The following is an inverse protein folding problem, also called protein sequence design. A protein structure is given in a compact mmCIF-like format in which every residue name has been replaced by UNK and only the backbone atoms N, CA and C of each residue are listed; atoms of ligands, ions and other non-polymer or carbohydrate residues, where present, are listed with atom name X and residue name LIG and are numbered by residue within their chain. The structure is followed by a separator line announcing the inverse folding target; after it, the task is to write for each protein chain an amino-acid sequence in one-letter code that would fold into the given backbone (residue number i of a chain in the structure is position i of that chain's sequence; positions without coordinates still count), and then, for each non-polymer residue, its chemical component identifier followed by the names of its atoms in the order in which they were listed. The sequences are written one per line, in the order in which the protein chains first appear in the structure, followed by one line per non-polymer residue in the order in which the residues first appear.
data_IF_724258559712
#
_entry.id   IF_724258559712
#
_cell.length_a   1.000
_cell.length_b   1.000
_cell.length_c   1.000
_cell.angle_alpha   90.00
_cell.angle_beta   90.00
_cell.angle_gamma   90.00
#
_symmetry.space_group_name_H-M   'P 1'
#
loop_
_entity.id
_entity.type
_entity.pdbx_description
1 polymer ?
#
# COMPACT_ATOMS: atom_id res chain seq x y z
N UNK A 1 -16.65 13.73 16.32
CA UNK A 1 -17.24 12.79 15.42
C UNK A 1 -15.92 11.55 15.42
N UNK A 2 -16.25 10.76 15.63
CA UNK A 2 -14.83 9.47 15.57
C UNK A 2 -15.24 8.96 14.01
N UNK A 3 -13.56 8.75 13.36
CA UNK A 3 -13.55 7.97 12.36
C UNK A 3 -13.78 6.39 12.43
N UNK A 4 -14.24 6.11 11.03
CA UNK A 4 -14.34 4.64 10.89
C UNK A 4 -13.27 3.69 11.00
N UNK A 5 -11.99 4.50 11.25
CA UNK A 5 -10.57 3.79 11.60
C UNK A 5 -10.83 3.15 13.39
N UNK A 6 -10.77 4.55 13.69
CA UNK A 6 -11.24 4.50 15.29
C UNK A 6 -12.75 4.18 16.18
N UNK A 7 -13.30 3.72 15.34
CA UNK A 7 -14.23 2.64 15.55
C UNK A 7 -14.28 1.33 15.19
N UNK A 8 -13.27 0.86 14.41
CA UNK A 8 -12.93 0.04 13.92
C UNK A 8 -12.01 -0.74 15.19
N UNK A 9 -11.08 -0.38 16.10
CA UNK A 9 -10.42 -0.35 16.87
C UNK A 9 -11.03 -0.60 18.48
N UNK A 10 -12.02 0.51 18.32
CA UNK A 10 -12.95 0.36 19.57
C UNK A 10 -13.46 -0.96 19.86
N UNK A 11 -14.31 -1.24 18.42
CA UNK A 11 -14.80 -2.57 18.61
C UNK A 11 -13.84 -3.29 18.44
N UNK A 12 -12.63 -3.49 18.32
CA UNK A 12 -11.64 -4.71 18.68
C UNK A 12 -11.28 -4.55 19.85
N UNK A 13 -11.30 -3.25 20.88
CA UNK A 13 -10.69 -3.10 22.31
C UNK A 13 -12.14 -4.03 23.07
N UNK A 14 -13.28 -3.74 22.85
CA UNK A 14 -14.71 -4.15 23.32
C UNK A 14 -14.57 -5.60 23.20
N UNK A 15 -14.35 -6.55 21.74
CA UNK A 15 -14.32 -7.85 21.87
C UNK A 15 -13.14 -8.40 22.70
N UNK A 16 -11.58 -7.99 22.88
CA UNK A 16 -11.07 -8.70 23.78
C UNK A 16 -11.58 -8.53 24.96
N UNK A 17 -12.01 -7.80 25.58
CA UNK A 17 -12.35 -7.37 27.13
C UNK A 17 -13.41 -8.79 26.90
N UNK A 18 -14.47 -9.30 26.27
CA UNK A 18 -14.96 -10.14 25.99
C UNK A 18 -14.46 -11.87 26.01
N UNK A 19 -13.12 -11.49 25.44
CA UNK A 19 -12.17 -12.83 25.97
C UNK A 19 -11.01 -12.98 27.21
N UNK A 20 -12.35 -12.37 27.70
CA UNK A 20 -11.47 -12.33 29.53
C UNK A 20 -12.14 -13.62 30.97
N UNK A 21 -11.27 -13.96 31.40
CA UNK A 21 -11.94 -14.87 32.09
C UNK A 21 -13.22 -14.34 33.11
N UNK A 22 -12.60 -13.11 33.17
CA UNK A 22 -14.00 -12.74 34.06
C UNK A 22 -15.12 -12.39 33.58
N UNK A 23 -15.36 -12.47 32.22
CA UNK A 23 -16.32 -12.03 30.90
C UNK A 23 -16.89 -13.62 31.31
N UNK A 24 -16.08 -14.68 31.31
CA UNK A 24 -17.04 -15.85 31.46
C UNK A 24 -17.76 -16.52 32.23
N UNK A 25 -16.66 -16.15 33.33
CA UNK A 25 -17.73 -15.95 34.68
C UNK A 25 -18.52 -15.52 34.72
N UNK A 26 -18.88 -14.50 34.31
CA UNK A 26 -20.26 -13.44 34.83
C UNK A 26 -21.32 -14.14 33.12
N UNK A 27 -20.86 -14.39 32.08
CA UNK A 27 -21.88 -15.22 31.34
C UNK A 27 -22.28 -16.21 31.60
N UNK A 28 -21.81 -17.16 32.77
CA UNK A 28 -22.13 -18.37 32.82
C UNK A 28 -23.22 -18.54 34.07
N UNK A 29 -23.17 -16.84 34.28
CA UNK A 29 -23.98 -16.85 35.86
C UNK A 29 -25.33 -16.08 35.04
N UNK A 30 -25.64 -15.65 33.98
CA UNK A 30 -26.59 -15.38 33.23
C UNK A 30 -27.81 -16.50 32.98
N UNK A 31 -28.97 -16.04 33.09
CA UNK A 31 -29.81 -16.54 32.06
C UNK A 31 -29.95 -17.40 30.72
N UNK A 32 -30.24 -18.11 30.43
CA UNK A 32 -30.67 -19.16 29.20
C UNK A 32 -31.15 -17.26 27.98
N UNK A 33 -32.18 -16.58 28.30
CA UNK A 33 -32.52 -15.51 27.67
C UNK A 33 -31.72 -14.52 27.14
N UNK A 34 -30.94 -13.99 28.40
CA UNK A 34 -29.87 -13.03 28.30
C UNK A 34 -28.97 -13.88 27.57
N UNK A 35 -28.29 -15.12 27.74
CA UNK A 35 -27.50 -15.79 27.14
C UNK A 35 -27.44 -15.69 25.85
N UNK A 36 -29.00 -15.89 24.78
CA UNK A 36 -29.26 -15.58 23.67
C UNK A 36 -29.03 -14.34 23.01
N UNK A 37 -29.57 -13.56 23.96
CA UNK A 37 -29.32 -11.92 23.50
C UNK A 37 -28.32 -11.31 23.29
N UNK A 38 -27.43 -11.53 24.10
CA UNK A 38 -25.97 -11.52 23.93
C UNK A 38 -25.54 -12.16 22.91
N UNK A 39 -25.19 -13.54 22.36
CA UNK A 39 -24.90 -14.29 21.53
C UNK A 39 -25.03 -13.38 20.16
N UNK A 40 -26.69 -13.19 20.04
CA UNK A 40 -26.89 -12.54 18.82
C UNK A 40 -26.08 -11.25 18.84
N UNK A 41 -25.97 -10.76 18.87
CA UNK A 41 -25.65 -9.31 19.70
C UNK A 41 -24.49 -9.19 19.47
N UNK A 42 -23.13 -9.92 19.82
CA UNK A 42 -21.95 -10.14 19.41
C UNK A 42 -21.93 -10.73 17.81
N UNK A 43 -22.32 -11.85 17.68
CA UNK A 43 -22.51 -12.11 16.13
C UNK A 43 -22.56 -10.82 15.47
N UNK A 44 -23.81 -9.81 15.78
CA UNK A 44 -24.28 -8.99 14.85
C UNK A 44 -22.97 -7.62 14.92
N UNK A 45 -22.00 -7.57 15.81
CA UNK A 45 -21.25 -6.69 15.87
C UNK A 45 -20.10 -7.39 15.22
N UNK A 46 -19.61 -8.55 15.13
CA UNK A 46 -18.96 -8.97 14.01
C UNK A 46 -18.75 -8.89 12.64
N UNK A 47 -20.05 -9.63 12.32
CA UNK A 47 -20.60 -8.85 10.77
C UNK A 47 -20.39 -7.75 10.40
N UNK A 48 -21.08 -6.58 11.24
CA UNK A 48 -20.73 -5.04 11.20
C UNK A 48 -19.41 -5.08 11.41
N UNK A 49 -18.19 -5.36 11.85
CA UNK A 49 -17.00 -5.17 11.96
C UNK A 49 -16.16 -5.96 10.70
N UNK A 50 -16.64 -7.03 10.56
CA UNK A 50 -16.17 -7.37 9.10
C UNK A 50 -16.55 -6.86 7.69
N UNK A 51 -17.64 -5.84 7.62
CA UNK A 51 -18.46 -5.35 6.63
C UNK A 51 -17.16 -3.73 6.73
N UNK A 52 -17.36 -3.22 7.88
CA UNK A 52 -16.72 -2.00 7.51
C UNK A 52 -15.20 -2.17 7.40
N UNK A 53 -14.26 -3.73 7.98
CA UNK A 53 -12.93 -4.06 7.28
C UNK A 53 -12.90 -4.32 5.89
N UNK A 54 -13.78 -5.15 5.32
CA UNK A 54 -13.94 -4.94 3.65
C UNK A 54 -14.07 -4.20 3.11
N UNK A 55 -14.73 -3.52 3.66
CA UNK A 55 -15.30 -1.99 2.98
C UNK A 55 -13.67 -1.01 3.10
N UNK A 56 -12.99 -1.18 3.80
CA UNK A 56 -11.86 -0.37 4.22
C UNK A 56 -11.31 -0.71 2.92
N UNK A 57 -10.59 -2.40 2.81
CA UNK A 57 -9.70 -3.28 2.15
C UNK A 57 -10.14 -3.00 0.17
N UNK A 58 -11.45 -2.80 0.35
CA UNK A 58 -11.99 -2.71 -1.32
C UNK A 58 -11.78 -1.29 -1.52
N UNK A 59 -11.71 0.11 -0.68
CA UNK A 59 -11.31 1.35 -0.76
C UNK A 59 -9.67 0.99 -1.16
N UNK A 60 -8.72 0.50 -0.73
CA UNK A 60 -7.34 0.17 -0.34
C UNK A 60 -6.66 -0.42 -2.33
N UNK A 61 -8.00 -1.49 -2.12
CA UNK A 61 -7.79 -2.17 -3.46
C UNK A 61 -8.12 -1.44 -4.74
N UNK A 62 -9.30 -0.27 -4.73
CA UNK A 62 -9.56 0.32 -5.76
C UNK A 62 -7.91 1.43 -6.22
N UNK A 63 -7.95 1.82 -4.85
CA UNK A 63 -6.71 3.09 -4.84
C UNK A 63 -5.33 2.51 -5.84
N UNK A 64 -4.91 0.81 -5.40
CA UNK A 64 -3.59 0.50 -5.63
C UNK A 64 -4.09 0.09 -7.11
N UNK A 65 -5.24 -0.78 -7.46
CA UNK A 65 -5.92 -0.52 -9.03
C UNK A 65 -5.07 0.51 -9.80
N UNK A 66 -5.55 1.74 -9.33
CA UNK A 66 -5.33 2.91 -10.22
C UNK A 66 -4.43 3.43 -10.45
N UNK A 67 -3.25 3.16 -9.35
CA UNK A 67 -1.96 3.54 -9.32
C UNK A 67 -1.13 2.48 -9.41
N UNK A 68 -1.24 1.10 -10.02
CA UNK A 68 -0.40 0.41 -10.57
C UNK A 68 -0.32 0.77 -12.38
N UNK A 69 -0.90 1.11 -13.02
CA UNK A 69 -0.63 1.37 -14.40
C UNK A 69 0.58 2.68 -14.63
N UNK A 70 -0.47 3.76 -13.45
CA UNK A 70 0.71 4.68 -13.58
C UNK A 70 2.42 4.67 -13.12
N UNK A 71 2.21 3.99 -12.12
CA UNK A 71 3.94 3.21 -11.99
C UNK A 71 3.97 2.41 -13.04
N UNK A 72 3.42 1.53 -13.59
CA UNK A 72 4.13 1.00 -14.70
C UNK A 72 4.69 1.87 -15.93
N UNK A 73 3.72 2.93 -15.99
CA UNK A 73 3.80 4.02 -17.25
C UNK A 73 5.71 4.63 -16.65
N UNK A 74 5.22 5.19 -15.42
CA UNK A 74 6.36 5.88 -14.93
C UNK A 74 7.81 5.02 -15.22
N UNK A 75 7.84 3.83 -15.35
CA UNK A 75 8.81 2.68 -15.17
C UNK A 75 9.13 3.09 -16.79
N UNK A 76 8.66 2.41 -17.56
CA UNK A 76 8.75 2.73 -18.82
C UNK A 76 9.37 4.16 -19.48
N UNK A 77 8.79 5.51 -18.68
CA UNK A 77 9.39 6.37 -19.26
C UNK A 77 10.89 6.79 -18.68
N UNK A 78 10.95 6.08 -17.24
CA UNK A 78 12.40 6.06 -17.32
C UNK A 78 13.47 5.13 -17.61
N UNK A 79 12.94 4.02 -18.28
CA UNK A 79 13.80 3.10 -19.35
C UNK A 79 13.92 3.85 -20.48
N UNK A 80 13.02 4.87 -20.80
CA UNK A 80 13.07 5.34 -22.51
C UNK A 80 14.18 6.55 -22.02
N UNK A 81 14.18 7.11 -21.37
CA UNK A 81 15.09 8.48 -20.48
C UNK A 81 16.39 7.36 -20.52
N UNK A 82 17.00 6.36 -19.72
CA UNK A 82 18.05 5.76 -19.78
C UNK A 82 18.75 5.24 -20.91
N UNK A 83 17.85 4.93 -21.65
CA UNK A 83 17.90 4.75 -23.23
C UNK A 83 19.08 5.75 -24.22
N UNK A 84 17.97 7.04 -23.45
CA UNK A 84 18.62 8.19 -24.34
C UNK A 84 20.21 8.56 -24.02
N UNK A 85 19.61 8.33 -22.67
CA UNK A 85 21.52 8.72 -21.95
C UNK A 85 22.28 7.85 -22.46
N UNK A 86 22.20 6.49 -22.49
CA UNK A 86 22.97 6.20 -23.32
C UNK A 86 23.59 6.26 -24.43
N UNK A 87 22.58 7.30 -25.33
CA UNK A 87 22.84 7.24 -26.73
C UNK A 87 23.51 8.61 -26.84
N UNK A 88 23.20 9.26 -25.44
CA UNK A 88 23.71 10.80 -25.39
C UNK A 88 25.55 10.26 -25.23
N UNK A 89 25.60 9.47 -24.35
CA UNK A 89 27.15 9.36 -23.67
C UNK A 89 28.11 8.69 -25.00
N UNK A 90 27.21 7.45 -26.00
CA UNK A 90 28.00 7.13 -26.91
C UNK A 90 28.73 8.06 -27.83
N UNK A 91 27.25 9.22 -28.31
CA UNK A 91 27.43 10.19 -29.12
C UNK A 91 28.39 11.31 -28.65
N UNK A 92 29.21 11.63 -27.08
CA UNK A 92 29.60 12.23 -26.95
C UNK A 92 31.09 11.78 -26.80
N UNK A 93 31.20 10.64 -26.52
CA UNK A 93 32.64 9.36 -26.61
C UNK A 93 33.16 9.66 -28.18
N UNK A 94 32.24 9.65 -29.23
CA UNK A 94 32.66 9.70 -30.64
C UNK A 94 33.16 11.00 -30.67
N UNK A 95 32.35 12.48 -30.06
CA UNK A 95 32.61 13.70 -30.38
C UNK A 95 33.72 13.52 -29.70
N UNK A 96 34.28 13.25 -28.67
CA UNK A 96 35.91 13.32 -28.09
C UNK A 96 36.64 12.48 -28.80
N UNK A 97 36.58 10.90 -29.51
CA UNK A 97 37.29 10.76 -30.21
C UNK A 97 37.75 11.33 -31.57
N UNK A 98 36.87 12.56 -32.21
CA UNK A 98 37.12 13.38 -33.32
C UNK A 98 37.30 14.41 -33.19
N UNK A 99 37.31 14.74 -31.61
CA UNK A 99 38.08 16.17 -31.28
C UNK A 99 39.32 15.97 -31.24
N UNK A 100 40.07 14.38 -30.59
CA UNK A 100 41.22 14.13 -30.25
C UNK A 100 41.90 13.77 -31.47
N UNK A 101 40.99 13.53 -32.47
CA UNK A 101 41.97 13.20 -33.93
C UNK A 101 42.33 14.55 -34.92
N UNK A 102 41.76 15.24 -34.37
CA UNK A 102 41.58 16.95 -35.13
C UNK A 102 42.48 17.54 -34.26
N UNK A 103 42.76 17.34 -33.24
CA UNK A 103 43.79 17.81 -32.32
C UNK A 103 45.24 17.09 -32.62
N UNK A 104 45.21 15.85 -32.68
CA UNK A 104 46.65 15.36 -33.44
C UNK A 104 46.82 15.54 -34.85
N UNK A 105 45.69 15.50 -36.12
CA UNK A 105 46.43 15.78 -36.90
C UNK A 105 47.11 17.99 -36.81
N UNK A 106 46.25 18.83 -36.13
CA UNK A 106 47.02 19.97 -36.09
C UNK A 106 48.04 20.24 -35.62
N UNK A 107 48.50 19.44 -34.05
CA UNK A 107 50.14 18.96 -34.28
C UNK A 107 51.41 17.85 -34.49
N UNK A 108 50.27 17.70 -35.50
CA UNK A 108 51.50 17.00 -36.51
C UNK A 108 51.92 17.56 -38.10
N UNK A 109 50.88 18.72 -38.18
CA UNK A 109 51.15 19.77 -39.49
C UNK A 109 51.54 20.85 -38.73
N UNK A 110 51.37 21.17 -37.31
CA UNK A 110 52.39 22.47 -36.83
C UNK A 110 53.75 22.29 -36.57
#
# INVERSE_FOLDING_TARGET
MMTRSELIDSLRRIERHFDSNAYDVWFEEQNDKDKIIYLALESEIAIRRGRLENEQLQALADKLYLLAPLLEKGIEELEKEIKKMKDFTRTMETLAKVIGLVATIITTVA
#
